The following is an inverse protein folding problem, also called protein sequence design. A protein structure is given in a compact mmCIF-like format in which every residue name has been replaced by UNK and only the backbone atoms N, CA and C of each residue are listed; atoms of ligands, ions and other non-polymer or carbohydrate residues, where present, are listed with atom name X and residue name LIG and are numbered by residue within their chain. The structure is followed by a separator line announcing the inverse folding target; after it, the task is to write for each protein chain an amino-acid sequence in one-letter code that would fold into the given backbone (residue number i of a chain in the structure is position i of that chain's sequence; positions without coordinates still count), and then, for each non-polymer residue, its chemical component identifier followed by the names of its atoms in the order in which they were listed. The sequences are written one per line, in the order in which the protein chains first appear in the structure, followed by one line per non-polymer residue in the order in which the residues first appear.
data_IF_198196576204
#
_entry.id   IF_198196576204
#
_cell.length_a   1.000
_cell.length_b   1.000
_cell.length_c   1.000
_cell.angle_alpha   90.00
_cell.angle_beta   90.00
_cell.angle_gamma   90.00
#
_symmetry.space_group_name_H-M   'P 1'
#
loop_
_entity.id
_entity.type
_entity.pdbx_description
1 polymer ?
#
# COMPACT_ATOMS: atom_id res chain seq x y z
N UNK A 1 41.54 41.18 -37.78
CA UNK A 1 40.19 40.00 -37.93
C UNK A 1 40.67 38.82 -38.48
N UNK A 2 40.56 37.54 -38.20
CA UNK A 2 40.66 36.16 -38.15
C UNK A 2 39.67 35.63 -37.96
N UNK A 3 39.28 34.05 -38.94
CA UNK A 3 39.92 33.37 -39.97
C UNK A 3 38.76 33.08 -40.60
N UNK A 4 38.63 31.83 -41.08
CA UNK A 4 39.64 30.89 -41.28
C UNK A 4 39.81 29.65 -42.77
N UNK A 5 40.81 29.16 -42.97
CA UNK A 5 41.27 27.29 -43.56
C UNK A 5 41.45 27.73 -45.01
N UNK A 6 42.24 26.58 -45.59
CA UNK A 6 42.06 25.27 -46.20
C UNK A 6 43.13 24.73 -46.82
N UNK A 7 43.60 23.23 -47.07
CA UNK A 7 44.92 22.95 -48.14
C UNK A 7 45.92 22.16 -47.50
N UNK A 8 46.57 21.10 -48.06
CA UNK A 8 45.98 20.07 -48.05
C UNK A 8 47.29 19.09 -48.78
N UNK A 9 46.88 17.52 -48.42
CA UNK A 9 48.36 16.76 -49.20
C UNK A 9 49.45 16.37 -48.81
N UNK A 10 49.91 15.17 -49.15
CA UNK A 10 50.88 14.07 -48.03
C UNK A 10 52.62 13.91 -49.04
N UNK A 11 52.88 13.15 -48.13
CA UNK A 11 53.73 12.19 -48.91
C UNK A 11 55.44 12.42 -48.71
N UNK A 12 55.74 10.89 -47.99
CA UNK A 12 57.23 10.17 -48.72
C UNK A 12 57.82 9.66 -47.40
N UNK A 13 57.80 8.08 -47.85
CA UNK A 13 58.98 6.71 -48.54
C UNK A 13 59.80 6.51 -47.00
N UNK A 14 59.94 5.33 -46.47
CA UNK A 14 61.10 4.88 -46.04
C UNK A 14 61.53 3.83 -45.20
N UNK A 15 61.90 2.22 -45.95
CA UNK A 15 62.40 1.07 -45.12
C UNK A 15 63.65 1.27 -45.21
N UNK A 16 64.39 0.02 -44.29
CA UNK A 16 64.42 -0.83 -43.38
C UNK A 16 65.87 -1.23 -43.01
N UNK A 17 65.64 -2.05 -41.91
CA UNK A 17 67.25 -2.16 -41.08
C UNK A 17 66.76 -2.94 -39.85
N UNK A 18 66.38 -4.38 -39.69
CA UNK A 18 66.28 -5.56 -38.55
C UNK A 18 67.73 -6.04 -38.14
N UNK A 19 67.91 -7.01 -37.20
CA UNK A 19 67.31 -7.31 -35.88
C UNK A 19 67.45 -7.66 -34.63
N UNK A 20 66.40 -8.14 -33.76
CA UNK A 20 66.92 -8.87 -32.80
C UNK A 20 65.67 -9.89 -32.33
N UNK A 21 65.41 -10.77 -32.37
CA UNK A 21 65.05 -12.22 -32.10
C UNK A 21 63.56 -11.93 -31.51
N UNK A 22 61.95 -11.94 -31.86
CA UNK A 22 61.23 -12.68 -30.91
C UNK A 22 60.84 -14.15 -31.71
N UNK A 23 61.20 -15.27 -31.66
CA UNK A 23 60.20 -16.50 -32.08
C UNK A 23 59.50 -16.69 -31.25
N UNK A 24 58.27 -17.50 -31.41
CA UNK A 24 57.42 -17.62 -33.02
C UNK A 24 55.79 -17.62 -32.48
N UNK A 25 55.06 -18.03 -32.87
CA UNK A 25 54.43 -18.70 -34.35
C UNK A 25 53.09 -17.82 -34.77
N UNK A 26 52.99 -17.83 -35.86
CA UNK A 26 51.84 -16.78 -36.71
C UNK A 26 50.53 -18.25 -36.98
N UNK A 27 49.51 -18.08 -36.31
CA UNK A 27 48.29 -18.90 -36.97
C UNK A 27 47.26 -17.66 -37.11
N UNK A 28 46.53 -17.46 -38.43
CA UNK A 28 45.31 -17.56 -38.62
C UNK A 28 44.53 -18.45 -39.48
N UNK A 29 43.61 -19.13 -38.86
CA UNK A 29 42.41 -19.53 -39.48
C UNK A 29 41.20 -19.92 -38.45
N UNK A 30 39.88 -19.29 -38.32
CA UNK A 30 38.84 -19.30 -38.28
C UNK A 30 38.61 -20.09 -37.21
N UNK A 31 37.27 -19.63 -36.54
CA UNK A 31 36.56 -20.53 -35.50
C UNK A 31 36.99 -21.26 -33.92
N UNK A 32 37.31 -20.23 -33.04
CA UNK A 32 36.97 -20.96 -32.07
C UNK A 32 36.12 -20.11 -30.72
N UNK A 33 35.32 -20.50 -30.24
CA UNK A 33 34.44 -20.35 -28.84
C UNK A 33 35.17 -19.32 -27.70
N UNK A 34 34.97 -17.90 -27.25
CA UNK A 34 35.17 -17.34 -26.80
C UNK A 34 34.40 -17.61 -25.45
N UNK A 35 35.54 -18.58 -24.58
CA UNK A 35 34.64 -19.17 -23.22
C UNK A 35 34.77 -17.56 -22.16
N UNK A 36 33.92 -17.15 -21.97
CA UNK A 36 33.71 -16.30 -20.75
C UNK A 36 33.50 -17.03 -19.68
N UNK A 37 34.59 -16.69 -18.39
CA UNK A 37 34.23 -16.99 -17.00
C UNK A 37 33.74 -16.55 -16.19
N UNK A 38 31.98 -16.75 -16.57
CA UNK A 38 31.32 -16.33 -15.24
C UNK A 38 31.77 -17.30 -13.95
N UNK A 39 32.13 -16.42 -12.81
CA UNK A 39 32.21 -17.56 -11.76
C UNK A 39 31.01 -17.02 -11.27
N UNK A 40 30.40 -18.14 -11.48
CA UNK A 40 29.05 -18.36 -10.94
C UNK A 40 29.09 -19.17 -9.40
N UNK A 41 29.48 -18.64 -8.65
CA UNK A 41 29.10 -18.98 -7.05
C UNK A 41 27.35 -19.43 -7.50
N UNK A 42 27.53 -20.85 -7.54
CA UNK A 42 26.48 -21.84 -6.80
C UNK A 42 26.64 -21.67 -5.79
N UNK A 43 25.19 -20.75 -4.92
CA UNK A 43 24.72 -20.91 -3.97
C UNK A 43 23.82 -21.37 -4.65
N UNK A 44 23.93 -23.36 -4.03
CA UNK A 44 22.47 -24.07 -4.18
C UNK A 44 21.65 -23.54 -2.81
N UNK A 45 20.46 -22.69 -3.56
CA UNK A 45 19.51 -22.58 -2.97
C UNK A 45 18.91 -24.35 -2.84
N UNK A 46 18.97 -24.91 -1.75
CA UNK A 46 18.25 -25.97 -1.30
C UNK A 46 17.06 -25.27 -1.42
N UNK A 47 16.28 -25.65 -2.85
CA UNK A 47 15.26 -25.77 -2.80
C UNK A 47 14.59 -27.24 -1.63
N UNK A 48 14.33 -26.42 -0.65
CA UNK A 48 13.32 -27.53 0.07
C UNK A 48 12.51 -27.38 -0.64
N UNK A 49 12.06 -28.51 -1.25
CA UNK A 49 11.11 -29.26 -1.62
C UNK A 49 9.92 -29.42 -0.47
N UNK A 50 9.66 -27.92 -0.66
CA UNK A 50 8.20 -27.83 0.14
C UNK A 50 6.72 -28.25 -1.23
N UNK A 51 6.69 -28.99 -1.05
CA UNK A 51 5.51 -29.92 -2.30
C UNK A 51 4.60 -28.65 -2.06
N UNK A 52 4.43 -28.15 -3.03
CA UNK A 52 3.34 -27.59 -3.75
C UNK A 52 1.89 -27.99 -2.81
N UNK A 53 1.71 -27.68 -2.67
CA UNK A 53 -0.30 -28.27 -1.75
C UNK A 53 -0.58 -28.75 -3.28
N UNK A 54 -1.49 -29.56 -3.33
CA UNK A 54 -1.88 -30.06 -4.88
C UNK A 54 -2.84 -28.31 -5.15
N UNK A 55 -2.92 -28.12 -6.41
CA UNK A 55 -3.47 -26.86 -6.86
C UNK A 55 -5.24 -26.63 -6.41
N UNK A 56 -5.35 -25.61 -6.11
CA UNK A 56 -6.93 -25.90 -5.35
C UNK A 56 -7.84 -26.51 -6.69
N UNK A 57 -8.60 -27.69 -6.08
CA UNK A 57 -9.58 -27.98 -7.29
C UNK A 57 -10.43 -26.82 -7.06
N UNK A 58 -10.84 -26.12 -8.44
CA UNK A 58 -12.11 -25.38 -8.70
C UNK A 58 -13.15 -26.07 -9.55
N UNK A 59 -14.32 -26.21 -9.35
CA UNK A 59 -15.25 -26.65 -9.89
C UNK A 59 -15.29 -26.49 -11.77
N UNK A 60 -14.68 -27.46 -12.82
CA UNK A 60 -14.62 -26.87 -13.89
C UNK A 60 -15.62 -26.31 -14.78
N UNK A 61 -16.97 -26.38 -14.17
CA UNK A 61 -18.38 -25.29 -14.86
C UNK A 61 -18.08 -23.99 -13.55
N UNK A 62 -17.40 -24.17 -12.71
CA UNK A 62 -17.48 -21.97 -11.98
C UNK A 62 -17.82 -21.13 -13.01
N UNK A 63 -18.90 -20.65 -12.86
CA UNK A 63 -19.04 -19.61 -13.47
C UNK A 63 -19.67 -18.24 -12.51
N UNK A 64 -19.21 -17.09 -12.53
CA UNK A 64 -20.09 -15.75 -12.22
C UNK A 64 -19.23 -14.87 -11.48
N UNK A 65 -19.68 -13.93 -10.86
CA UNK A 65 -18.61 -12.95 -10.22
C UNK A 65 -18.07 -13.18 -9.18
N UNK A 66 -16.86 -12.98 -8.70
CA UNK A 66 -15.90 -12.96 -7.11
C UNK A 66 -16.05 -11.38 -7.21
N UNK A 67 -16.99 -11.01 -6.02
CA UNK A 67 -16.73 -9.56 -5.68
C UNK A 67 -16.60 -9.15 -4.77
N UNK A 68 -15.88 -8.15 -3.96
CA UNK A 68 -15.29 -7.55 -3.05
C UNK A 68 -16.41 -6.18 -2.65
N UNK A 69 -16.07 -5.75 -1.49
CA UNK A 69 -15.92 -4.22 -1.10
C UNK A 69 -15.18 -3.07 -0.36
N UNK A 70 -14.94 -2.42 -0.09
CA UNK A 70 -14.34 -1.71 0.72
C UNK A 70 -13.13 -0.34 0.73
N UNK A 71 -12.00 -0.53 1.20
CA UNK A 71 -11.09 -0.15 1.04
C UNK A 71 -10.55 0.38 0.14
N UNK A 72 -10.41 2.27 -0.38
CA UNK A 72 -9.68 2.78 -1.52
C UNK A 72 -7.87 2.23 -1.19
N UNK A 73 -7.28 2.22 -0.56
CA UNK A 73 -6.16 2.07 0.00
C UNK A 73 -5.32 0.55 -1.09
N UNK A 74 -6.09 -0.32 -1.10
CA UNK A 74 -5.30 -1.36 -1.98
C UNK A 74 -5.81 -1.09 -3.55
N UNK A 75 -6.36 -0.22 -3.92
CA UNK A 75 -7.46 -0.80 -5.19
C UNK A 75 -6.68 -0.63 -6.20
N UNK A 76 -5.84 -0.08 -6.39
CA UNK A 76 -4.70 -0.19 -7.53
C UNK A 76 -3.93 -1.80 -7.77
N UNK A 77 -3.77 -1.57 -6.47
CA UNK A 77 -2.91 -3.45 -6.02
C UNK A 77 -4.11 -4.17 -6.44
N UNK A 78 -4.55 -4.81 -6.05
CA UNK A 78 -6.32 -5.34 -6.13
C UNK A 78 -6.49 -5.27 -7.53
N UNK A 79 -6.87 -4.52 -8.27
CA UNK A 79 -7.16 -4.41 -9.92
C UNK A 79 -5.67 -4.75 -10.50
N UNK A 80 -4.68 -4.71 -10.19
CA UNK A 80 -3.61 -5.36 -11.44
C UNK A 80 -3.03 -6.96 -11.03
N UNK A 81 -3.74 -7.26 -9.54
CA UNK A 81 -3.69 -8.86 -9.41
C UNK A 81 -4.49 -9.36 -9.87
N UNK A 82 -6.09 -8.68 -9.91
CA UNK A 82 -7.39 -9.53 -10.45
C UNK A 82 -6.58 -9.50 -11.80
N UNK A 83 -6.09 -8.21 -12.74
CA UNK A 83 -5.48 -8.74 -13.94
C UNK A 83 -4.61 -9.67 -14.18
N UNK A 84 -3.48 -9.68 -13.52
CA UNK A 84 -2.62 -10.67 -13.76
C UNK A 84 -2.78 -12.04 -13.25
N UNK A 85 -3.45 -12.05 -12.33
CA UNK A 85 -4.19 -13.89 -12.15
C UNK A 85 -5.01 -13.89 -13.36
N UNK A 86 -5.91 -13.05 -14.11
CA UNK A 86 -6.89 -13.91 -15.11
C UNK A 86 -5.87 -13.53 -16.52
N UNK A 87 -5.06 -12.80 -16.79
CA UNK A 87 -4.25 -12.93 -17.86
C UNK A 87 -3.27 -14.00 -17.82
N UNK A 88 -2.25 -14.59 -16.86
CA UNK A 88 -1.35 -15.26 -17.00
C UNK A 88 -2.28 -17.25 -17.29
N UNK A 89 -3.91 -17.24 -16.79
CA UNK A 89 -4.51 -18.00 -17.25
C UNK A 89 -5.21 -18.39 -18.38
N UNK A 90 -4.51 -17.78 -19.14
CA UNK A 90 -5.49 -17.73 -20.88
C UNK A 90 -5.51 -19.36 -21.19
N UNK A 91 -6.51 -19.33 -22.45
CA UNK A 91 -7.00 -21.21 -22.77
C UNK A 91 -5.57 -21.77 -23.24
N UNK A 92 -4.69 -21.06 -23.83
CA UNK A 92 -3.30 -21.87 -24.29
C UNK A 92 -2.61 -22.76 -23.58
N UNK A 93 -3.13 -23.10 -22.37
CA UNK A 93 -2.12 -23.86 -21.50
C UNK A 93 -3.06 -25.66 -21.38
N UNK A 94 -2.66 -26.44 -22.21
CA UNK A 94 -3.68 -27.15 -22.00
C UNK A 94 -3.25 -28.37 -20.82
N UNK A 95 -4.05 -28.70 -20.02
CA UNK A 95 -4.23 -29.15 -19.09
C UNK A 95 -4.11 -31.08 -18.78
N UNK A 96 -3.13 -30.78 -18.82
CA UNK A 96 -2.70 -32.34 -19.05
C UNK A 96 -2.49 -32.97 -17.25
N UNK A 97 -2.63 -32.55 -16.50
CA UNK A 97 -2.61 -33.04 -15.18
C UNK A 97 -3.47 -32.19 -14.19
N UNK A 98 -4.79 -32.46 -13.65
CA UNK A 98 -5.36 -31.79 -12.41
C UNK A 98 -5.51 -30.41 -11.96
N UNK A 99 -6.37 -29.85 -12.20
CA UNK A 99 -7.09 -28.42 -12.13
C UNK A 99 -6.45 -27.43 -11.95
N UNK A 100 -6.60 -26.39 -12.84
CA UNK A 100 -5.96 -25.08 -12.91
C UNK A 100 -6.58 -23.89 -13.24
N UNK A 101 -6.35 -22.94 -12.57
CA UNK A 101 -6.64 -21.28 -12.72
C UNK A 101 -7.44 -20.49 -14.18
N UNK A 102 -7.46 -21.76 -14.78
CA UNK A 102 -8.32 -21.34 -16.20
C UNK A 102 -9.56 -20.96 -16.78
N UNK A 103 -10.47 -21.00 -15.52
CA UNK A 103 -12.15 -20.68 -15.13
C UNK A 103 -11.67 -19.11 -15.32
N UNK A 104 -10.39 -18.05 -14.90
CA UNK A 104 -10.44 -17.06 -14.94
C UNK A 104 -10.55 -16.46 -16.07
N UNK A 105 -11.23 -15.14 -16.25
CA UNK A 105 -11.48 -14.57 -17.66
C UNK A 105 -11.54 -13.07 -17.49
N UNK A 106 -11.33 -11.99 -18.40
CA UNK A 106 -11.10 -10.86 -18.53
C UNK A 106 -13.45 -10.67 -17.76
N UNK A 107 -13.52 -9.22 -17.82
CA UNK A 107 -14.99 -8.71 -17.44
C UNK A 107 -15.93 -9.17 -18.92
N UNK A 108 -17.32 -9.42 -18.80
CA UNK A 108 -18.04 -9.99 -19.38
C UNK A 108 -18.43 -11.27 -19.98
N UNK A 109 -17.83 -12.22 -19.63
CA UNK A 109 -18.19 -13.48 -19.32
C UNK A 109 -19.00 -14.07 -18.51
N UNK A 110 -20.15 -14.26 -19.02
CA UNK A 110 -21.02 -15.37 -18.43
C UNK A 110 -21.15 -17.19 -17.78
N UNK A 111 -19.85 -17.36 -18.50
CA UNK A 111 -19.28 -19.00 -18.35
C UNK A 111 -18.05 -18.83 -18.02
N UNK A 112 -17.59 -17.82 -16.89
CA UNK A 112 -15.98 -18.35 -16.75
C UNK A 112 -16.27 -17.03 -14.81
N UNK A 113 -15.15 -17.47 -13.97
CA UNK A 113 -15.13 -16.99 -13.35
C UNK A 113 -14.54 -15.30 -13.74
N UNK A 114 -15.45 -14.41 -12.86
CA UNK A 114 -14.99 -12.54 -12.72
C UNK A 114 -14.41 -12.11 -11.49
N UNK A 115 -13.08 -11.91 -11.13
CA UNK A 115 -12.73 -10.99 -10.21
C UNK A 115 -13.32 -10.00 -10.26
N UNK A 116 -14.20 -9.39 -9.25
CA UNK A 116 -14.73 -8.27 -8.98
C UNK A 116 -13.84 -7.25 -7.90
N UNK A 117 -13.81 -5.86 -7.51
CA UNK A 117 -14.08 -5.26 -6.26
C UNK A 117 -14.45 -3.61 -6.06
N UNK A 118 -15.38 -3.75 -5.46
CA UNK A 118 -16.20 -2.28 -5.80
C UNK A 118 -15.57 -1.01 -4.24
N UNK A 119 -15.25 0.06 -4.97
CA UNK A 119 -14.32 0.82 -4.20
C UNK A 119 -16.00 1.51 -3.01
N UNK A 120 -15.45 1.72 -1.74
CA UNK A 120 -16.33 2.28 -0.67
C UNK A 120 -15.78 2.86 0.21
N UNK A 121 -14.65 2.90 0.60
CA UNK A 121 -14.42 3.37 2.25
C UNK A 121 -14.28 2.08 2.81
N UNK A 122 -13.07 1.56 3.75
CA UNK A 122 -12.98 0.38 4.57
C UNK A 122 -14.48 0.64 5.63
N UNK A 123 -15.04 1.81 5.62
CA UNK A 123 -16.17 1.74 6.50
C UNK A 123 -17.42 0.74 5.81
N UNK A 124 -17.33 1.65 4.35
CA UNK A 124 -18.29 0.66 3.50
C UNK A 124 -18.28 -1.36 3.57
N UNK A 125 -17.16 -1.21 3.04
CA UNK A 125 -16.32 -2.79 3.09
C UNK A 125 -17.07 -3.30 4.88
N UNK A 126 -16.69 -2.78 6.10
CA UNK A 126 -17.34 -3.70 6.99
C UNK A 126 -18.17 -3.67 7.07
N UNK A 127 -19.32 -2.15 6.85
CA UNK A 127 -20.39 -2.91 7.31
C UNK A 127 -20.81 -3.64 5.80
N UNK A 128 -20.54 -3.62 4.72
CA UNK A 128 -20.88 -5.00 3.82
C UNK A 128 -20.95 -6.02 4.08
N UNK A 129 -19.95 -5.84 5.34
CA UNK A 129 -19.34 -7.46 6.10
C UNK A 129 -20.17 -8.34 6.76
N UNK A 130 -20.47 -7.40 7.34
CA UNK A 130 -21.62 -7.97 8.68
C UNK A 130 -23.15 -7.37 8.74
N UNK A 131 -23.54 -6.22 7.67
CA UNK A 131 -24.80 -6.21 7.69
C UNK A 131 -25.70 -6.67 6.71
N UNK A 132 -26.46 -6.36 5.98
CA UNK A 132 -27.65 -7.08 5.44
C UNK A 132 -27.01 -7.54 4.11
N UNK A 133 -25.92 -6.98 3.57
CA UNK A 133 -25.36 -7.32 2.38
C UNK A 133 -24.43 -8.00 2.24
N UNK A 134 -24.14 -8.65 3.45
CA UNK A 134 -23.06 -9.94 3.61
C UNK A 134 -23.41 -11.55 2.84
N UNK A 135 -22.08 -12.06 2.31
CA UNK A 135 -21.92 -13.44 1.63
C UNK A 135 -23.33 -13.52 0.83
N UNK A 136 -23.57 -12.59 -0.59
CA UNK A 136 -24.37 -12.48 -1.71
C UNK A 136 -23.00 -12.99 -2.48
N UNK A 137 -23.41 -13.18 -4.05
CA UNK A 137 -22.77 -13.59 -5.19
C UNK A 137 -21.72 -11.69 -5.72
N UNK A 138 -22.47 -10.81 -4.90
CA UNK A 138 -21.92 -9.45 -5.50
C UNK A 138 -20.92 -8.89 -4.22
N UNK A 139 -20.73 -9.49 -3.36
CA UNK A 139 -20.71 -9.41 -1.44
C UNK A 139 -19.30 -10.39 -0.60
N UNK A 140 -18.58 -11.44 -1.33
CA UNK A 140 -17.90 -12.51 -0.67
C UNK A 140 -17.54 -12.30 0.27
N UNK A 141 -16.21 -10.80 -0.08
CA UNK A 141 -15.53 -10.88 1.48
C UNK A 141 -15.43 -9.34 1.23
N UNK A 142 -14.64 -8.53 2.28
CA UNK A 142 -14.65 -7.01 2.24
C UNK A 142 -13.11 -6.77 2.44
N UNK A 143 -12.61 -5.11 1.52
CA UNK A 143 -11.56 -4.68 2.61
C UNK A 143 -11.50 -3.81 3.28
N UNK A 144 -10.33 -4.10 4.53
CA UNK A 144 -10.20 -2.64 5.09
C UNK A 144 -8.64 -2.44 5.30
N UNK A 145 -8.74 -0.90 5.42
CA UNK A 145 -7.17 -0.62 5.96
C UNK A 145 -7.33 0.32 7.55
N UNK A 146 -8.46 -0.24 8.22
CA UNK A 146 -9.35 0.22 9.35
C UNK A 146 -8.92 -1.14 10.37
N UNK A 147 -8.45 -1.25 11.69
CA UNK A 147 -8.84 -2.67 12.45
C UNK A 147 -10.69 -2.40 13.02
N UNK A 148 -11.15 -3.80 12.84
CA UNK A 148 -12.71 -3.44 13.54
C UNK A 148 -12.72 -3.13 14.93
N UNK A 149 -13.40 -2.42 15.08
CA UNK A 149 -13.69 -1.87 16.52
C UNK A 149 -14.52 -3.11 17.62
N UNK A 150 -14.36 -2.46 18.87
CA UNK A 150 -15.08 -3.72 20.00
C UNK A 150 -16.91 -3.85 19.39
N UNK A 151 -17.31 -2.49 18.99
CA UNK A 151 -18.68 -2.15 18.67
C UNK A 151 -18.95 -3.09 17.56
N UNK A 152 -17.94 -3.12 16.27
CA UNK A 152 -18.06 -3.89 15.34
C UNK A 152 -17.69 -5.22 15.52
N UNK A 153 -17.22 -5.22 16.58
CA UNK A 153 -17.04 -7.09 16.68
C UNK A 153 -18.36 -7.79 17.41
N UNK A 154 -18.61 -6.64 17.90
CA UNK A 154 -20.11 -7.19 19.14
C UNK A 154 -21.07 -7.38 17.96
N UNK A 155 -20.83 -6.62 17.12
CA UNK A 155 -22.52 -6.68 15.56
C UNK A 155 -22.25 -7.78 14.80
N UNK A 156 -20.99 -7.87 14.06
CA UNK A 156 -20.49 -9.20 13.81
C UNK A 156 -20.94 -10.22 15.10
N UNK A 157 -20.69 -10.43 15.98
CA UNK A 157 -20.93 -11.63 17.02
C UNK A 157 -22.61 -11.95 17.33
N UNK A 158 -23.39 -10.47 16.89
CA UNK A 158 -24.64 -10.70 17.19
C UNK A 158 -25.27 -11.39 15.50
N UNK A 159 -24.34 -11.54 14.54
CA UNK A 159 -24.63 -12.04 13.17
C UNK A 159 -24.64 -13.62 13.61
N UNK A 160 -25.12 -14.16 12.03
CA UNK A 160 -24.88 -15.70 12.23
C UNK A 160 -22.98 -16.01 11.60
N UNK A 161 -22.35 -14.86 11.89
CA UNK A 161 -21.04 -15.19 11.13
C UNK A 161 -19.91 -15.12 12.88
N UNK A 162 -20.75 -14.89 13.84
CA UNK A 162 -19.89 -14.69 15.28
C UNK A 162 -18.81 -14.99 14.84
N UNK A 163 -17.90 -15.53 15.60
CA UNK A 163 -16.37 -15.92 15.58
C UNK A 163 -15.93 -16.69 14.68
N UNK A 164 -16.74 -16.98 13.29
CA UNK A 164 -16.24 -17.60 11.96
C UNK A 164 -16.01 -16.80 10.95
N UNK A 165 -15.08 -16.00 11.18
CA UNK A 165 -13.96 -14.96 10.08
C UNK A 165 -12.76 -14.92 10.53
N UNK A 166 -12.19 -14.12 9.76
CA UNK A 166 -10.88 -13.85 9.94
C UNK A 166 -10.48 -12.52 9.12
N UNK A 167 -9.48 -12.40 9.24
CA UNK A 167 -8.99 -10.84 9.07
C UNK A 167 -7.38 -10.92 8.38
N UNK A 168 -7.13 -10.85 7.25
CA UNK A 168 -6.20 -11.25 6.44
C UNK A 168 -5.51 -10.23 5.81
N UNK A 169 -3.93 -9.80 5.93
CA UNK A 169 -3.15 -8.88 5.72
C UNK A 169 -3.13 -9.08 4.14
N UNK A 170 -3.30 -8.14 3.32
CA UNK A 170 -3.35 -8.45 1.84
C UNK A 170 -2.44 -7.88 1.34
N UNK A 171 -1.65 -6.68 1.79
CA UNK A 171 -0.66 -5.95 1.28
C UNK A 171 -0.30 -4.79 2.38
N UNK A 172 0.83 -4.25 2.02
CA UNK A 172 1.35 -2.93 2.76
C UNK A 172 1.51 -2.33 2.02
N UNK A 173 1.35 -0.55 2.45
CA UNK A 173 1.79 0.60 1.38
C UNK A 173 1.86 1.54 2.48
N UNK A 174 2.78 2.79 2.05
CA UNK A 174 3.01 3.85 2.31
C UNK A 174 1.69 5.13 1.88
N UNK A 175 1.52 5.87 3.26
CA UNK A 175 0.78 6.93 2.79
C UNK A 175 1.35 8.29 2.60
N UNK A 176 1.07 8.87 1.11
CA UNK A 176 1.93 10.83 0.90
C UNK A 176 1.10 11.25 1.84
N UNK A 177 1.63 12.51 2.12
CA UNK A 177 1.54 13.53 2.55
C UNK A 177 1.46 14.29 1.17
N UNK A 178 -0.09 14.47 0.44
CA UNK A 178 0.33 15.22 -0.57
C UNK A 178 0.06 16.88 -1.15
N UNK A 179 0.67 17.12 -1.74
CA UNK A 179 0.31 18.66 -1.60
C UNK A 179 0.06 19.57 -2.99
N UNK A 180 -0.36 20.71 -2.92
CA UNK A 180 0.09 21.23 -4.36
C UNK A 180 0.35 22.83 -4.36
N UNK A 181 1.64 23.36 -4.29
CA UNK A 181 1.90 24.26 -3.94
C UNK A 181 3.00 25.16 -5.38
N UNK A 182 2.34 25.81 -6.47
CA UNK A 182 2.69 25.86 -7.52
C UNK A 182 4.10 27.00 -7.67
N UNK A 183 4.87 26.87 -8.29
CA UNK A 183 5.81 27.51 -8.51
C UNK A 183 7.27 27.47 -7.02
N UNK A 184 7.06 26.71 -6.17
CA UNK A 184 7.76 26.13 -4.38
C UNK A 184 8.88 25.43 -5.21
N UNK A 185 10.03 26.68 -4.96
CA UNK A 185 11.02 26.83 -4.92
C UNK A 185 12.76 27.04 -3.69
N UNK A 186 13.39 26.37 -3.76
CA UNK A 186 14.87 26.03 -2.91
C UNK A 186 15.14 28.00 -2.75
N UNK A 187 16.14 28.03 -2.07
CA UNK A 187 17.05 29.55 -2.04
C UNK A 187 17.80 29.42 -3.31
N UNK A 188 18.37 28.28 -3.99
CA UNK A 188 18.78 27.95 -5.08
C UNK A 188 18.85 28.05 -6.40
N UNK A 189 17.12 28.50 -6.15
CA UNK A 189 16.03 28.48 -7.36
C UNK A 189 15.58 27.20 -8.25
N UNK A 190 16.02 25.92 -7.41
CA UNK A 190 15.31 24.98 -7.80
C UNK A 190 14.02 24.45 -7.31
N UNK A 191 13.66 23.16 -7.80
CA UNK A 191 11.89 22.71 -7.41
C UNK A 191 12.35 22.19 -5.76
N UNK A 192 11.57 22.91 -5.16
CA UNK A 192 11.36 22.76 -3.16
C UNK A 192 10.64 21.27 -3.29
N UNK A 193 11.13 20.19 -2.03
CA UNK A 193 9.87 19.54 -1.64
C UNK A 193 9.82 20.13 -0.39
N UNK A 194 8.36 20.13 0.14
CA UNK A 194 8.01 20.29 1.31
C UNK A 194 8.31 19.70 2.46
N UNK A 195 9.39 19.90 3.58
CA UNK A 195 9.26 18.90 4.62
C UNK A 195 8.35 19.62 5.83
N UNK A 196 8.24 18.36 6.19
CA UNK A 196 6.89 18.13 7.32
C UNK A 196 7.09 17.41 8.59
N UNK A 197 6.37 17.54 10.13
CA UNK A 197 6.77 16.78 11.02
C UNK A 197 5.17 16.40 11.68
N UNK A 198 5.16 15.81 12.55
CA UNK A 198 3.65 15.37 13.01
C UNK A 198 2.72 16.50 13.72
N UNK A 199 3.44 17.39 14.42
CA UNK A 199 3.18 18.48 14.81
C UNK A 199 2.65 19.67 14.22
N UNK A 200 3.17 19.75 13.27
CA UNK A 200 3.26 20.84 11.97
C UNK A 200 1.51 20.13 11.23
N UNK A 201 0.89 19.26 10.99
CA UNK A 201 0.53 18.03 10.19
C UNK A 201 -0.73 18.13 11.00
N UNK A 202 -0.66 17.91 12.02
CA UNK A 202 -1.25 17.75 12.91
C UNK A 202 -1.93 19.27 13.48
N UNK A 203 -1.40 20.21 13.34
CA UNK A 203 -1.86 22.06 13.29
C UNK A 203 -2.33 22.58 12.19
N UNK A 204 -1.62 21.94 10.98
CA UNK A 204 -2.65 21.70 10.05
C UNK A 204 -4.19 21.86 9.79
N UNK A 205 -4.71 20.26 10.32
CA UNK A 205 -5.48 19.45 10.52
C UNK A 205 -6.38 19.83 11.25
N UNK A 206 -5.90 20.29 12.51
CA UNK A 206 -7.08 21.10 13.58
C UNK A 206 -7.47 22.54 13.83
N UNK A 207 -6.67 23.52 12.48
CA UNK A 207 -6.59 24.67 11.78
C UNK A 207 -5.66 26.01 13.02
N UNK A 208 -4.82 25.71 14.10
CA UNK A 208 -3.82 25.97 14.33
C UNK A 208 -2.80 26.54 13.11
N UNK A 209 -2.31 26.08 12.41
CA UNK A 209 -1.39 26.40 11.38
C UNK A 209 -3.07 26.54 10.16
N UNK A 210 -3.05 27.51 9.46
CA UNK A 210 -3.94 28.20 8.31
C UNK A 210 -3.27 28.47 7.32
N UNK A 211 -1.93 28.95 7.64
CA UNK A 211 -1.04 29.48 6.14
C UNK A 211 0.06 28.57 6.10
N UNK A 212 0.40 29.00 4.66
CA UNK A 212 2.20 28.20 4.13
C UNK A 212 2.77 28.60 4.71
N UNK A 213 3.08 30.05 5.32
CA UNK A 213 4.60 30.81 5.56
C UNK A 213 4.17 30.54 6.90
N UNK A 214 3.57 29.81 7.48
CA UNK A 214 3.39 29.86 9.13
C UNK A 214 4.97 29.68 9.69
N UNK A 215 5.38 30.11 10.71
CA UNK A 215 6.45 29.85 11.37
C UNK A 215 7.18 28.56 12.08
N UNK A 216 6.21 27.78 11.96
CA UNK A 216 6.59 26.17 12.18
C UNK A 216 6.97 25.62 11.12
N UNK A 217 6.27 26.32 9.91
CA UNK A 217 6.14 25.23 8.88
C UNK A 217 7.65 26.03 8.10
N UNK A 218 7.78 27.22 8.23
CA UNK A 218 8.92 27.62 7.69
C UNK A 218 10.09 27.32 8.55
N UNK A 219 10.28 26.65 9.43
CA UNK A 219 11.53 25.90 10.21
C UNK A 219 12.03 24.51 10.11
N UNK A 220 10.95 23.96 9.54
CA UNK A 220 11.12 22.89 9.12
C UNK A 220 11.92 22.93 7.44
N UNK A 221 11.33 24.21 7.08
CA UNK A 221 11.82 24.17 5.73
C UNK A 221 12.60 25.39 5.57
N UNK A 222 14.36 25.57 6.23
CA UNK A 222 15.33 26.95 5.55
C UNK A 222 15.88 27.09 4.68
N UNK A 223 15.46 26.12 3.88
CA UNK A 223 16.03 26.25 2.20
C UNK A 223 14.95 26.84 1.49
N UNK A 224 13.73 26.52 1.94
CA UNK A 224 12.75 27.21 0.29
C UNK A 224 12.45 28.39 0.54
N UNK A 225 12.49 29.15 -0.52
CA UNK A 225 12.53 30.45 -0.77
C UNK A 225 10.98 31.54 -0.78
N UNK A 226 9.89 30.88 -1.16
CA UNK A 226 9.14 31.33 -1.89
C UNK A 226 7.57 30.59 -0.81
N UNK A 227 7.85 30.17 0.58
CA UNK A 227 6.21 29.86 1.08
C UNK A 227 5.20 31.01 1.33
N UNK A 228 3.79 30.98 0.31
CA UNK A 228 3.28 31.82 0.16
C UNK A 228 2.19 32.08 1.66
N UNK A 229 2.15 33.54 1.49
CA UNK A 229 1.37 34.03 3.01
C UNK A 229 0.26 33.86 2.26
N UNK A 230 -0.78 32.49 2.04
CA UNK A 230 -1.63 32.21 1.66
C UNK A 230 -2.48 31.26 2.44
N UNK A 231 -3.86 31.35 2.68
CA UNK A 231 -4.22 29.75 3.42
C UNK A 231 -4.19 28.78 3.04
N UNK A 232 -3.85 27.81 3.75
CA UNK A 232 -4.06 26.34 4.02
C UNK A 232 -5.49 25.62 3.11
N UNK A 233 -5.66 25.40 2.39
CA UNK A 233 -7.00 24.22 1.92
C UNK A 233 -6.65 22.75 2.24
N UNK A 234 -6.81 22.62 3.29
CA UNK A 234 -7.00 21.10 4.26
C UNK A 234 -8.01 20.03 3.39
N UNK A 235 -7.74 19.19 2.59
CA UNK A 235 -8.31 17.96 2.41
C UNK A 235 -8.59 16.99 2.79
N UNK A 236 -9.36 16.23 3.65
CA UNK A 236 -9.53 15.04 4.42
C UNK A 236 -10.85 14.23 3.60
N UNK A 237 -10.65 12.88 3.68
CA UNK A 237 -11.72 12.14 3.14
C UNK A 237 -12.95 12.30 3.92
N UNK A 238 -14.18 12.02 3.27
CA UNK A 238 -15.62 12.40 3.38
C UNK A 238 -16.28 11.10 3.83
N UNK A 239 -15.41 10.04 3.30
CA UNK A 239 -16.21 8.60 3.30
C UNK A 239 -15.61 7.92 5.45
N UNK A 240 -16.04 6.85 5.60
CA UNK A 240 -15.44 6.01 6.19
C UNK A 240 -14.42 5.18 5.57
N UNK A 241 -13.12 5.51 6.29
CA UNK A 241 -11.65 5.47 5.91
C UNK A 241 -11.08 4.73 6.65
N UNK A 242 -9.81 3.74 6.15
CA UNK A 242 -9.16 2.94 6.61
C UNK A 242 -7.51 4.02 6.55
N UNK A 243 -7.64 4.61 4.84
CA UNK A 243 -6.27 5.49 5.01
C UNK A 243 -6.79 6.83 6.13
N UNK A 244 -7.75 7.28 6.40
CA UNK A 244 -7.57 7.70 7.64
C UNK A 244 -7.26 7.49 8.66
N UNK A 245 -7.95 6.35 9.50
CA UNK A 245 -7.44 5.49 10.25
C UNK A 245 -5.76 6.04 10.24
N UNK A 246 -5.15 4.93 9.61
CA UNK A 246 -3.75 5.09 9.25
C UNK A 246 -3.14 6.84 9.35
N UNK A 247 -3.73 7.38 8.57
CA UNK A 247 -3.24 8.83 8.87
C UNK A 247 -3.22 9.36 10.71
N UNK A 248 -4.29 9.38 11.39
CA UNK A 248 -4.77 9.98 12.30
C UNK A 248 -4.04 9.01 13.57
N UNK A 249 -3.85 7.52 12.93
CA UNK A 249 -3.20 6.79 13.98
C UNK A 249 -1.56 7.28 13.99
N UNK A 250 -0.50 7.39 12.95
CA UNK A 250 0.25 8.64 13.07
C UNK A 250 0.19 9.74 13.78
N UNK A 251 -0.88 10.28 13.31
CA UNK A 251 -0.97 11.84 14.44
C UNK A 251 -0.84 11.37 15.77
N UNK A 252 -1.71 10.45 16.08
CA UNK A 252 -1.65 9.94 17.38
C UNK A 252 -0.41 9.78 18.25
N UNK A 253 0.46 9.34 17.56
CA UNK A 253 1.95 9.11 17.49
C UNK A 253 3.42 10.08 17.85
N UNK A 254 3.10 11.09 16.95
CA UNK A 254 3.34 12.02 16.38
C UNK A 254 3.53 13.43 16.00
N UNK A 255 2.07 13.46 16.97
CA UNK A 255 1.84 15.15 17.42
C UNK A 255 2.47 15.52 18.93
N UNK A 256 2.31 16.78 19.37
CA UNK A 256 2.48 16.70 20.63
C UNK A 256 1.73 16.65 21.71
N UNK A 257 1.78 16.14 23.38
CA UNK A 257 0.81 16.32 23.88
C UNK A 257 -0.37 17.48 24.18
N UNK A 258 0.16 18.10 23.54
CA UNK A 258 -1.19 19.63 23.73
C UNK A 258 -2.32 19.59 22.73
N UNK A 259 -1.74 18.28 21.62
CA UNK A 259 -2.60 18.35 20.80
C UNK A 259 -3.28 16.80 20.64
N UNK A 260 -4.12 16.53 21.43
CA UNK A 260 -4.90 15.43 21.64
C UNK A 260 -5.84 15.17 20.74
N UNK A 261 -6.20 16.05 20.22
CA UNK A 261 -7.42 15.80 19.14
C UNK A 261 -6.90 16.07 17.19
N UNK A 262 -6.13 15.49 17.44
CA UNK A 262 -5.53 15.36 15.95
C UNK A 262 -5.41 13.91 15.63
N UNK A 263 -5.33 12.91 16.62
CA UNK A 263 -5.07 11.79 16.14
C UNK A 263 -6.28 10.27 17.14
N UNK A 264 -6.03 9.04 16.62
CA UNK A 264 -6.66 8.76 17.51
C UNK A 264 -6.65 8.30 18.93
N UNK A 265 -6.87 8.91 20.04
CA UNK A 265 -6.11 8.86 20.95
C UNK A 265 -6.55 7.75 21.73
N UNK A 266 -5.78 6.61 22.05
CA UNK A 266 -5.60 5.72 22.77
C UNK A 266 -3.73 5.58 22.81
N UNK A 267 -3.32 5.16 24.12
CA UNK A 267 -2.10 5.28 24.02
C UNK A 267 -2.03 3.37 23.42
N UNK A 268 -1.61 3.27 22.07
CA UNK A 268 -1.25 2.67 21.51
C UNK A 268 -0.02 1.62 21.83
N UNK A 269 0.47 1.61 23.24
CA UNK A 269 1.11 0.68 23.85
C UNK A 269 0.76 -0.26 24.18
N UNK A 270 0.15 -0.43 24.25
CA UNK A 270 -0.49 -2.45 24.51
C UNK A 270 -1.59 -2.64 23.19
N UNK A 271 -1.16 -3.84 23.44
CA UNK A 271 -2.15 -5.01 22.38
C UNK A 271 -3.03 -5.36 23.11
N UNK A 272 -3.97 -4.65 23.77
CA UNK A 272 -5.43 -4.66 23.98
C UNK A 272 -6.06 -3.89 23.54
N UNK A 273 -7.77 -4.52 23.58
CA UNK A 273 -8.45 -3.68 22.89
C UNK A 273 -9.00 -2.18 23.49
N UNK A 274 -8.84 -1.96 24.70
CA UNK A 274 -9.03 -1.13 26.04
C UNK A 274 -8.43 0.77 24.91
N UNK A 275 -7.85 0.06 23.69
CA UNK A 275 -6.82 1.15 23.32
C UNK A 275 -7.29 1.56 21.91
N UNK A 276 -8.50 0.37 21.41
CA UNK A 276 -9.70 1.09 20.37
C UNK A 276 -10.56 1.83 20.08
N UNK A 277 -11.39 1.91 21.88
CA UNK A 277 -12.14 3.00 22.86
C UNK A 277 -12.83 2.69 23.51
N UNK A 278 -12.28 1.31 24.50
CA UNK A 278 -13.27 0.70 25.67
C UNK A 278 -12.81 1.33 27.31
N UNK A 279 -12.42 2.70 27.10
CA UNK A 279 -12.67 3.57 28.21
C UNK A 279 -13.23 4.69 28.47
N UNK A 280 -14.15 5.03 29.47
CA UNK A 280 -14.72 6.60 29.60
C UNK A 280 -13.97 7.21 29.89
N UNK A 281 -13.88 8.48 28.91
CA UNK A 281 -13.31 10.06 29.70
C UNK A 281 -12.39 10.32 27.96
N UNK A 282 -13.37 11.35 27.58
CA UNK A 282 -12.91 12.40 26.67
C UNK A 282 -11.99 11.43 25.60
N UNK A 283 -13.07 11.19 24.38
CA UNK A 283 -12.72 11.33 23.09
C UNK A 283 -12.70 9.91 21.95
N UNK A 284 -13.74 9.90 21.43
CA UNK A 284 -14.56 8.34 20.93
C UNK A 284 -14.66 8.61 19.74
N UNK A 285 -13.11 8.67 18.60
CA UNK A 285 -13.71 8.64 17.41
C UNK A 285 -14.37 7.12 16.71
N UNK A 286 -15.16 6.96 16.82
CA UNK A 286 -15.99 5.65 15.93
C UNK A 286 -15.37 6.26 14.36
N UNK A 287 -14.28 5.50 14.12
CA UNK A 287 -14.35 5.43 12.35
C UNK A 287 -14.91 6.68 11.58
N UNK A 288 -14.82 8.21 11.97
CA UNK A 288 -15.78 8.86 11.54
C UNK A 288 -15.09 9.71 10.23
N UNK A 289 -15.76 9.68 9.37
CA UNK A 289 -15.35 10.60 8.52
C UNK A 289 -14.37 11.81 8.67
N UNK A 290 -12.93 12.35 8.74
CA UNK A 290 -12.10 13.15 8.87
C UNK A 290 -13.07 14.85 8.22
N UNK A 291 -13.76 14.86 7.09
CA UNK A 291 -14.20 15.93 6.61
C UNK A 291 -15.47 16.57 7.62
N UNK A 292 -16.16 15.71 8.66
CA UNK A 292 -17.22 15.84 9.71
C UNK A 292 -15.83 15.98 10.48
N UNK A 293 -15.05 14.90 11.22
CA UNK A 293 -14.57 14.89 12.66
C UNK A 293 -13.81 16.27 12.59
N UNK A 294 -12.54 16.60 11.73
CA UNK A 294 -12.25 18.42 11.91
C UNK A 294 -13.15 19.85 11.85
N UNK A 295 -14.15 19.53 11.03
CA UNK A 295 -14.94 20.39 10.89
C UNK A 295 -15.44 21.18 12.48
N UNK A 296 -15.69 20.75 12.93
CA UNK A 296 -16.21 21.43 14.56
C UNK A 296 -14.87 22.40 15.36
N UNK A 297 -13.81 21.31 15.01
CA UNK A 297 -12.36 21.57 16.56
C UNK A 297 -11.94 22.65 15.46
N UNK A 298 -11.60 22.64 13.93
CA UNK A 298 -11.67 24.11 13.10
C UNK A 298 -12.42 25.55 13.53
N UNK A 299 -13.71 25.22 13.01
CA UNK A 299 -14.40 25.71 13.59
C UNK A 299 -14.27 26.67 15.06
N UNK A 300 -14.13 26.11 15.80
CA UNK A 300 -13.87 26.08 16.98
C UNK A 300 -12.09 27.00 17.45
N UNK A 301 -11.59 26.85 16.17
CA UNK A 301 -9.94 27.54 16.01
C UNK A 301 -10.37 28.67 14.86
N UNK A 302 -11.64 28.95 14.54
CA UNK A 302 -11.90 30.15 13.48
C UNK A 302 -11.20 30.08 12.07
N UNK A 303 -11.08 28.55 12.06
CA UNK A 303 -10.79 27.91 10.80
C UNK A 303 -11.51 27.66 9.86
N UNK A 304 -11.00 27.89 8.22
CA UNK A 304 -11.99 27.30 7.19
C UNK A 304 -12.19 25.81 7.75
N UNK A 305 -13.46 25.38 7.09
CA UNK A 305 -13.84 23.90 7.43
C UNK A 305 -12.84 22.76 6.20
N UNK A 306 -12.47 21.96 6.46
CA UNK A 306 -11.90 20.71 5.62
C UNK A 306 -12.63 20.41 4.46
N UNK A 307 -12.17 20.89 3.28
CA UNK A 307 -12.77 19.82 2.35
C UNK A 307 -12.54 18.61 2.00
N UNK A 308 -13.97 17.51 2.24
CA UNK A 308 -14.19 16.57 1.63
C UNK A 308 -14.33 16.26 0.72
N UNK A 309 -13.76 14.91 0.42
CA UNK A 309 -13.55 14.19 -0.87
C UNK A 309 -13.48 12.70 -0.37
N UNK A 310 -14.84 11.62 -1.45
CA UNK A 310 -14.87 10.38 -1.42
C UNK A 310 -13.44 9.85 -1.51
N UNK A 311 -12.91 9.06 -1.18
CA UNK A 311 -11.69 7.82 -1.63
C UNK A 311 -10.35 8.31 -2.05
N UNK A 312 -9.48 7.46 -2.08
CA UNK A 312 -8.62 7.96 -2.60
C UNK A 312 -8.47 8.69 -3.57
N UNK A 313 -9.38 8.24 -5.20
CA UNK A 313 -9.79 8.46 -6.16
C UNK A 313 -10.50 9.86 -5.90
N UNK A 314 -10.93 10.46 -4.87
CA UNK A 314 -10.93 11.45 -4.90
C UNK A 314 -10.47 12.43 -4.40
N UNK A 315 -9.88 12.49 -3.39
CA UNK A 315 -8.59 12.93 -2.79
C UNK A 315 -7.60 13.46 -3.73
N UNK A 316 -7.28 12.79 -4.77
CA UNK A 316 -5.90 13.10 -5.29
C UNK A 316 -6.12 13.53 -6.27
N UNK A 317 -7.31 13.38 -7.36
CA UNK A 317 -7.29 14.13 -8.66
C UNK A 317 -7.95 16.02 -7.53
N UNK A 318 -8.47 15.97 -6.90
CA UNK A 318 -9.18 17.18 -6.31
C UNK A 318 -7.35 18.53 -6.36
N UNK A 319 -6.45 17.56 -5.46
CA UNK A 319 -5.39 18.20 -4.81
C UNK A 319 -4.61 18.28 -5.88
N UNK A 320 -4.60 16.85 -7.45
CA UNK A 320 -3.70 17.77 -8.69
C UNK A 320 -4.68 18.62 -9.07
N UNK A 321 -5.52 19.70 -9.16
CA UNK A 321 -6.42 20.56 -9.71
C UNK A 321 -6.30 21.45 -9.04
N UNK A 322 -6.32 21.31 -7.54
CA UNK A 322 -6.43 22.51 -6.84
C UNK A 322 -5.03 23.33 -5.75
N UNK A 323 -4.59 24.15 -6.53
CA UNK A 323 -3.63 25.07 -5.83
C UNK A 323 -3.43 24.97 -4.26
N UNK A 324 -2.90 25.47 -3.57
CA UNK A 324 -2.71 25.61 -2.15
C UNK A 324 -3.41 24.59 -1.22
N UNK A 325 -4.00 23.29 -1.60
CA UNK A 325 -3.67 22.20 -1.09
C UNK A 325 -2.91 21.00 -0.51
N UNK A 326 -3.37 20.50 0.58
CA UNK A 326 -2.33 19.30 1.36
C UNK A 326 -3.61 18.44 1.69
N UNK A 327 -2.87 16.68 1.43
CA UNK A 327 -3.79 15.98 1.81
C UNK A 327 -2.96 14.96 2.41
N UNK A 328 -3.60 13.64 2.41
CA UNK A 328 -3.16 11.95 2.55
C UNK A 328 -4.07 11.23 1.64
N UNK A 329 -3.01 10.74 0.63
CA UNK A 329 -3.15 9.56 0.20
C UNK A 329 -2.55 8.05 0.47
N UNK A 330 -3.28 6.93 -0.56
CA UNK A 330 -2.30 6.49 -0.76
C UNK A 330 -1.40 6.43 -2.00
N UNK A 331 0.03 5.89 -1.51
CA UNK A 331 1.29 6.57 -2.35
C UNK A 331 1.17 6.17 -3.99
N UNK A 332 0.09 5.20 -4.22
CA UNK A 332 0.08 4.52 -5.57
C UNK A 332 -0.53 5.91 -6.08
N UNK A 333 -1.57 6.78 -5.35
CA UNK A 333 -2.37 7.09 -6.08
C UNK A 333 -1.30 8.72 -6.14
N UNK A 334 -0.80 8.83 -5.58
CA UNK A 334 0.39 10.18 -5.54
C UNK A 334 1.09 10.20 -6.82
N UNK A 335 1.60 8.81 -7.34
CA UNK A 335 2.48 8.48 -8.75
C UNK A 335 1.63 8.72 -9.72
N UNK A 336 0.30 7.97 -9.34
CA UNK A 336 -0.54 7.79 -10.29
C UNK A 336 -0.90 9.41 -11.32
N UNK A 337 -1.28 10.18 -10.18
CA UNK A 337 -1.72 11.34 -10.33
C UNK A 337 -0.36 12.58 -10.67
N UNK A 338 0.73 12.71 -10.26
CA UNK A 338 1.51 13.13 -10.50
C UNK A 338 1.82 14.47 -9.49
N UNK A 339 1.43 14.27 -8.27
CA UNK A 339 1.57 14.58 -7.27
C UNK A 339 2.96 14.93 -6.43
N UNK A 340 2.66 16.06 -5.47
CA UNK A 340 3.69 16.91 -5.22
C UNK A 340 3.99 16.06 -3.70
N UNK A 341 5.16 15.50 -3.54
CA UNK A 341 4.25 14.42 -1.56
C UNK A 341 6.01 15.02 -0.87
N UNK A 342 5.31 15.21 0.13
CA UNK A 342 6.37 16.25 1.06
C UNK A 342 6.83 15.08 1.73
N UNK A 343 7.93 15.44 2.54
CA UNK A 343 9.40 14.51 2.97
C UNK A 343 8.71 14.75 4.57
N UNK A 344 8.54 13.68 5.24
CA UNK A 344 7.87 13.54 6.88
C UNK A 344 9.20 13.13 7.57
N UNK A 345 9.18 13.64 8.61
CA UNK A 345 10.26 13.77 10.01
C UNK A 345 9.97 12.38 9.89
N UNK A 346 11.18 10.96 9.87
CA UNK A 346 11.28 9.93 10.82
C UNK A 346 11.28 10.32 12.29
N UNK A 347 10.94 8.85 12.94
CA UNK A 347 10.64 9.14 14.39
C UNK A 347 12.21 9.35 15.29
N UNK A 348 13.12 8.50 14.40
CA UNK A 348 14.31 8.26 15.21
C UNK A 348 15.36 8.97 14.34
N UNK A 349 16.38 10.26 15.17
CA UNK A 349 16.83 11.24 14.73
C UNK A 349 17.98 10.29 13.87
N UNK A 350 19.19 10.86 13.76
CA UNK A 350 20.42 10.79 12.79
C UNK A 350 21.65 11.49 13.62
N UNK A 351 22.09 11.48 14.48
CA UNK A 351 22.86 12.25 14.73
C UNK A 351 22.15 13.36 16.08
N UNK A 352 21.22 13.26 16.32
CA UNK A 352 20.54 14.27 16.62
C UNK A 352 19.84 15.30 15.93
N UNK A 353 19.79 15.08 14.42
CA UNK A 353 19.34 15.52 13.58
C UNK A 353 18.09 15.01 13.09
N UNK A 354 16.70 15.85 12.85
CA UNK A 354 15.62 15.03 12.20
C UNK A 354 15.86 14.46 10.74
N UNK A 355 15.44 13.87 10.59
CA UNK A 355 16.10 12.94 9.17
C UNK A 355 14.54 12.74 8.21
N UNK A 356 14.34 13.52 7.18
CA UNK A 356 13.01 13.95 6.60
C UNK A 356 13.19 12.72 4.83
N UNK A 357 12.03 11.82 4.83
CA UNK A 357 11.98 10.91 3.83
C UNK A 357 10.71 10.75 3.39
N UNK A 358 10.95 10.35 1.63
CA UNK A 358 10.08 10.25 1.10
C UNK A 358 10.02 8.79 1.10
N UNK A 359 8.00 8.64 0.87
CA UNK A 359 7.93 7.35 0.19
C UNK A 359 8.65 6.41 -0.51
N UNK A 360 9.15 5.60 -0.20
CA UNK A 360 10.18 4.49 -0.86
C UNK A 360 10.17 2.87 -0.95
N UNK A 361 10.00 2.41 -1.84
CA UNK A 361 10.40 0.32 -1.26
C UNK A 361 11.36 0.37 -0.34
N UNK A 362 12.33 1.12 -0.32
CA UNK A 362 13.35 0.79 0.75
C UNK A 362 13.01 1.35 2.52
N UNK A 363 12.72 2.66 2.07
CA UNK A 363 12.24 3.05 3.58
C UNK A 363 10.68 2.84 3.99
N UNK A 364 9.65 1.99 3.21
CA UNK A 364 8.97 1.41 3.43
C UNK A 364 9.18 -0.12 4.37
N UNK A 365 10.43 -0.73 3.61
CA UNK A 365 10.71 -2.50 4.52
C UNK A 365 11.60 -1.90 5.45
N UNK A 366 11.80 -0.85 5.67
CA UNK A 366 12.64 -0.06 7.47
C UNK A 366 11.66 -0.30 7.50
N UNK A 367 10.58 0.59 7.88
CA UNK A 367 9.60 0.85 9.14
C UNK A 367 8.90 -0.71 9.20
N UNK A 368 8.75 -1.30 8.09
CA UNK A 368 7.97 -2.55 8.46
C UNK A 368 9.10 -3.37 9.20
N UNK A 369 9.82 -3.73 8.90
CA UNK A 369 11.15 -4.43 9.65
C UNK A 369 11.08 -3.89 10.99
N UNK A 370 11.26 -2.61 11.30
CA UNK A 370 11.21 -2.39 12.78
C UNK A 370 9.46 -2.09 13.31
N UNK A 371 8.73 -2.31 12.75
CA UNK A 371 7.30 -2.69 13.40
C UNK A 371 6.67 -4.44 13.98
N UNK A 372 7.68 -5.04 13.52
CA UNK A 372 7.08 -6.32 13.50
C UNK A 372 7.75 -6.94 14.74
N UNK A 373 8.48 -6.53 15.22
CA UNK A 373 8.70 -7.15 17.29
C UNK A 373 7.64 -7.23 18.09
N UNK A 374 6.53 -6.74 17.74
CA UNK A 374 5.24 -6.71 18.52
C UNK A 374 3.77 -7.12 18.46
N UNK A 375 3.74 -7.08 17.01
CA UNK A 375 2.18 -7.16 16.86
C UNK A 375 1.67 -8.35 15.74
N UNK A 376 0.39 -8.68 16.21
CA UNK A 376 -0.10 -10.16 15.37
C UNK A 376 -1.26 -9.12 14.64
N UNK A 377 -0.69 -9.08 12.97
CA UNK A 377 -1.70 -8.68 11.83
C UNK A 377 -3.05 -9.68 12.14
N UNK A 378 -2.96 -10.69 12.83
CA UNK A 378 -4.03 -11.90 11.88
C UNK A 378 -5.30 -11.93 12.80
N UNK A 379 -5.24 -11.34 14.38
CA UNK A 379 -6.28 -11.37 14.93
C UNK A 379 -7.24 -10.62 15.57
N UNK A 380 -7.99 -10.26 15.20
CA UNK A 380 -9.28 -8.79 15.52
C UNK A 380 -9.33 -8.82 17.13
N UNK A 381 -9.33 -10.25 17.74
CA UNK A 381 -9.32 -10.30 19.37
C UNK A 381 -8.49 -9.84 20.45
N UNK A 382 -7.09 -10.00 19.30
CA UNK A 382 -6.05 -9.86 20.68
C UNK A 382 -4.92 -8.41 20.16
N UNK A 383 -5.65 -7.67 19.51
CA UNK A 383 -4.74 -6.22 19.27
C UNK A 383 -4.35 -6.00 17.49
N UNK A 384 -4.69 -5.35 16.71
CA UNK A 384 -4.13 -4.66 15.61
C UNK A 384 -3.71 -3.45 15.72
N UNK A 385 -2.44 -3.17 15.28
CA UNK A 385 -1.56 -1.76 14.89
C UNK A 385 -1.22 -1.85 13.77
N UNK A 386 -1.28 -0.60 13.13
CA UNK A 386 -1.04 -0.22 12.27
C UNK A 386 0.70 0.36 12.56
N UNK A 387 1.31 0.17 11.54
CA UNK A 387 3.45 -0.16 11.82
C UNK A 387 3.57 1.47 11.56
N UNK A 388 2.88 2.20 11.99
CA UNK A 388 2.85 4.13 11.88
C UNK A 388 3.69 4.26 12.84
N UNK A 389 4.76 5.36 12.54
CA UNK A 389 5.84 6.02 13.33
C UNK A 389 6.65 4.59 13.45
N UNK A 390 6.87 4.05 12.92
CA UNK A 390 7.75 3.21 13.63
C UNK A 390 9.56 3.63 13.69
N UNK A 391 10.04 3.09 14.68
CA UNK A 391 11.53 3.51 15.24
C UNK A 391 12.39 3.17 13.65
N UNK A 392 13.68 4.00 13.65
CA UNK A 392 14.72 3.79 12.26
C UNK A 392 15.13 5.04 11.99
N UNK A 393 16.23 5.48 11.77
CA UNK A 393 16.77 6.66 10.99
C UNK A 393 15.96 6.70 9.25
N UNK A 394 15.25 5.29 8.73
CA UNK A 394 15.28 5.57 7.14
C UNK A 394 14.13 4.70 7.20
N UNK A 395 12.99 4.98 8.57
CA UNK A 395 11.91 4.49 8.66
C UNK A 395 10.27 5.07 8.26
N UNK A 396 10.09 5.34 6.84
CA UNK A 396 9.08 5.82 6.62
C UNK A 396 7.46 6.15 7.72
N UNK A 397 7.97 7.54 8.18
CA UNK A 397 6.22 7.29 9.02
C UNK A 397 4.77 7.15 9.34
N UNK A 398 4.67 7.06 7.73
CA UNK A 398 3.04 6.62 7.74
C UNK A 398 3.03 5.43 6.98
N UNK A 399 3.41 3.90 7.26
CA UNK A 399 2.93 2.97 6.62
C UNK A 399 2.00 1.93 7.03
N UNK A 400 0.94 1.30 6.57
CA UNK A 400 -0.30 0.46 6.88
C UNK A 400 -0.52 -1.13 6.08
N UNK A 401 -1.09 -1.82 6.71
CA UNK A 401 -1.60 -2.61 6.15
C UNK A 401 -3.15 -2.62 5.44
N UNK A 402 -3.42 -3.35 4.31
CA UNK A 402 -5.02 -3.23 3.96
C UNK A 402 -5.02 -4.86 4.21
N UNK A 403 -6.52 -4.87 5.20
CA UNK A 403 -6.66 -6.63 5.18
C UNK A 403 -8.21 -6.83 4.20
N UNK A 404 -7.88 -8.16 4.11
CA UNK A 404 -9.58 -8.62 3.76
C UNK A 404 -10.42 -9.30 4.83
N UNK A 405 -11.29 -8.95 5.00
CA UNK A 405 -12.36 -9.62 5.78
C UNK A 405 -13.18 -11.03 5.21
N UNK A 406 -12.65 -12.32 5.60
CA UNK A 406 -13.09 -13.24 5.11
C UNK A 406 -14.22 -13.95 6.22
N UNK A 407 -15.24 -14.65 5.64
CA UNK A 407 -15.97 -15.71 6.35
C UNK A 407 -15.80 -17.02 6.56
N UNK A 408 -15.18 -18.14 7.14
CA UNK A 408 -15.05 -19.41 7.37
C UNK A 408 -16.32 -20.03 6.70
N UNK A 409 -17.45 -19.79 6.77
CA UNK A 409 -18.45 -20.26 6.44
C UNK A 409 -19.76 -19.32 5.41
N UNK A 410 -19.15 -20.04 4.00
CA UNK A 410 -20.21 -19.46 3.08
C UNK A 410 -21.80 -20.20 2.23
N UNK A 411 -22.12 -21.38 3.77
CA UNK A 411 -23.28 -21.89 3.07
C UNK A 411 -24.54 -20.95 3.70
N UNK A 412 -24.93 -19.96 4.41
CA UNK A 412 -26.20 -19.45 4.20
C UNK A 412 -26.59 -18.16 3.20
N UNK A 413 -25.98 -19.02 1.71
CA UNK A 413 -25.35 -17.71 0.55
C UNK A 413 -26.56 -17.78 -0.45
N UNK A 414 -27.36 -16.58 -0.78
CA UNK A 414 -28.18 -15.90 -1.30
C UNK A 414 -27.17 -16.23 -2.97
N UNK A 415 -27.00 -17.14 -3.65
CA UNK A 415 -26.88 -17.34 -4.64
C UNK A 415 -24.85 -17.02 -4.91
N UNK A 416 -24.28 -17.51 -3.53
CA UNK A 416 -22.67 -17.62 -3.72
C UNK A 416 -22.66 -19.34 -4.46
N UNK A 417 -21.68 -19.82 -4.78
CA UNK A 417 -21.47 -21.19 -5.39
C UNK A 417 -20.25 -21.38 -5.08
N UNK A 418 -20.38 -22.89 -4.78
CA UNK A 418 -18.88 -23.58 -4.71
C UNK A 418 -17.59 -23.29 -5.43
N UNK A 419 -17.58 -23.07 -6.83
CA UNK A 419 -17.01 -22.80 -7.30
C UNK A 419 -16.43 -21.31 -7.54
N UNK A 420 -17.11 -20.51 -7.31
CA UNK A 420 -17.18 -19.05 -6.25
C UNK A 420 -15.93 -19.39 -5.33
N UNK A 421 -16.44 -19.72 -4.50
CA UNK A 421 -15.21 -19.62 -3.08
C UNK A 421 -14.58 -20.60 -3.86
N UNK A 422 -14.04 -21.13 -4.01
CA UNK A 422 -13.32 -22.36 -4.67
C UNK A 422 -12.24 -20.84 -5.54
N UNK A 423 -12.89 -20.58 -6.05
CA UNK A 423 -12.24 -19.35 -6.94
C UNK A 423 -11.36 -18.34 -5.81
N UNK A 424 -11.98 -17.47 -5.14
CA UNK A 424 -11.98 -16.32 -3.95
C UNK A 424 -11.00 -16.81 -3.58
N UNK A 425 -10.52 -18.36 -2.80
CA UNK A 425 -9.79 -18.63 -2.08
C UNK A 425 -8.28 -19.10 -2.94
N UNK A 426 -8.55 -19.56 -4.34
CA UNK A 426 -7.28 -19.34 -4.86
C UNK A 426 -6.77 -18.35 -5.42
N UNK A 427 -7.39 -16.76 -6.08
CA UNK A 427 -7.09 -16.11 -5.96
C UNK A 427 -6.15 -15.66 -4.67
N UNK A 428 -7.02 -15.64 -3.46
CA UNK A 428 -6.78 -15.06 -2.24
C UNK A 428 -4.77 -15.77 -1.67
N UNK A 429 -5.08 -17.00 -1.92
CA UNK A 429 -3.89 -17.99 -1.99
C UNK A 429 -2.52 -17.23 -2.84
N UNK A 430 -2.95 -17.40 -4.21
CA UNK A 430 -1.89 -16.88 -4.73
C UNK A 430 -1.76 -14.94 -4.80
N UNK A 431 -2.44 -14.39 -4.68
CA UNK A 431 -2.56 -12.67 -4.23
C UNK A 431 -0.97 -12.78 -2.30
N UNK A 432 -1.46 -13.95 -1.79
CA UNK A 432 -0.33 -14.11 -0.69
C UNK A 432 0.97 -14.78 -1.06
N UNK A 433 1.00 -15.32 -2.03
CA UNK A 433 2.33 -16.23 -2.24
C UNK A 433 3.20 -15.86 -3.39
N UNK A 434 2.83 -15.81 -4.51
CA UNK A 434 3.15 -15.43 -6.31
C UNK A 434 2.63 -13.87 -6.20
N UNK A 435 1.57 -13.30 -5.69
CA UNK A 435 1.14 -11.86 -6.25
C UNK A 435 2.05 -11.12 -4.88
N UNK A 436 2.74 -12.08 -4.31
CA UNK A 436 3.30 -10.51 -3.66
C UNK A 436 4.67 -10.75 -4.18
N UNK A 437 5.27 -11.29 -5.25
CA UNK A 437 6.40 -10.99 -5.75
C UNK A 437 6.64 -9.74 -6.86
N UNK A 438 7.49 -9.08 -6.56
CA UNK A 438 7.98 -7.32 -7.24
C UNK A 438 7.19 -7.23 -8.56
N UNK A 439 7.43 -8.50 -9.24
CA UNK A 439 6.66 -8.74 -10.53
C UNK A 439 4.95 -8.23 -10.54
N UNK A 440 4.55 -8.40 -9.74
CA UNK A 440 3.08 -8.05 -9.35
C UNK A 440 2.65 -7.48 -8.04
N UNK A 441 3.62 -6.61 -7.53
CA UNK A 441 3.50 -5.68 -6.94
C UNK A 441 3.40 -4.47 -7.42
N UNK A 442 1.79 -3.74 -7.26
CA UNK A 442 2.04 -2.33 -8.27
C UNK A 442 2.52 -1.26 -7.64
N UNK A 443 3.24 -0.29 -8.17
CA UNK A 443 3.88 0.84 -7.32
C UNK A 443 3.28 1.42 -6.71
N UNK A 444 4.02 1.43 -5.46
CA UNK A 444 3.67 2.21 -4.25
C UNK A 444 3.23 1.56 -2.66
N UNK A 445 3.24 -0.08 -3.34
CA UNK A 445 2.94 -1.31 -2.42
C UNK A 445 4.50 -1.89 -2.25
N UNK A 446 4.04 -2.76 -0.99
CA UNK A 446 5.19 -3.80 0.05
C UNK A 446 4.32 -4.64 -0.07
N UNK A 447 5.21 -5.88 0.37
CA UNK A 447 5.05 -7.16 0.64
C UNK A 447 4.64 -7.09 1.97
N UNK A 448 3.72 -7.85 2.37
CA UNK A 448 3.59 -8.41 3.38
C UNK A 448 4.21 -9.51 4.24
N UNK A 449 4.52 -9.04 5.73
CA UNK A 449 5.73 -9.67 6.11
C UNK A 449 5.49 -11.49 5.87
N UNK A 450 6.60 -12.58 5.77
CA UNK A 450 6.25 -13.62 5.64
C UNK A 450 5.92 -14.31 6.49
N UNK A 451 5.63 -14.24 8.20
CA UNK A 451 5.01 -14.88 8.88
C UNK A 451 3.54 -14.16 8.47
N UNK A 452 3.25 -13.09 8.43
CA UNK A 452 1.81 -12.64 7.94
C UNK A 452 1.30 -13.58 6.91
N UNK A 453 1.82 -13.43 6.18
CA UNK A 453 1.18 -14.80 5.02
C UNK A 453 1.18 -15.59 4.94
N UNK A 454 1.85 -16.14 5.93
CA UNK A 454 1.84 -18.00 6.19
C UNK A 454 0.44 -18.17 7.15
N UNK A 455 0.49 -17.69 8.42
CA UNK A 455 -0.90 -16.99 8.84
C UNK A 455 -2.19 -17.00 8.07
N UNK A 456 -2.18 -16.14 6.82
CA UNK A 456 -2.99 -15.64 6.16
C UNK A 456 -3.50 -17.01 5.69
N UNK A 457 -2.49 -17.46 4.66
CA UNK A 457 -2.97 -19.22 3.91
C UNK A 457 -3.65 -20.00 5.40
N UNK A 458 -2.75 -20.06 6.48
CA UNK A 458 -3.53 -21.29 7.35
C UNK A 458 -5.16 -20.78 7.66
N UNK A 459 -5.45 -19.43 7.75
CA UNK A 459 -6.97 -18.93 7.46
C UNK A 459 -7.97 -18.91 6.62
N UNK A 460 -7.14 -19.32 5.49
CA UNK A 460 -8.11 -19.65 3.94
C UNK A 460 -8.20 -21.14 4.19
N UNK A 461 -7.35 -21.97 4.83
CA UNK A 461 -7.67 -23.62 4.68
C UNK A 461 -9.24 -23.77 6.02
N UNK A 462 -9.57 -22.70 6.59
CA UNK A 462 -10.58 -22.76 7.44
C UNK A 462 -11.75 -22.26 6.88
N UNK A 463 -12.08 -21.97 5.26
CA UNK A 463 -12.95 -22.11 4.95
C UNK A 463 -14.11 -22.91 4.49
N UNK A 464 -15.17 -22.90 4.43
CA UNK A 464 -16.15 -24.19 4.49
C UNK A 464 -17.56 -23.77 3.65
N UNK A 465 -18.06 -24.88 2.54
CA UNK A 465 -18.89 -24.41 1.93
C UNK A 465 -19.82 -25.62 2.15
N UNK A 466 -20.93 -25.55 2.90
CA UNK A 466 -22.13 -26.49 3.09
C UNK A 466 -21.22 -27.53 3.99
N UNK A 467 -21.11 -27.49 4.93
CA UNK A 467 -19.89 -28.00 5.92
C UNK A 467 -18.90 -28.61 5.31
N UNK A 468 -18.66 -28.81 3.99
CA UNK A 468 -17.09 -29.26 3.05
C UNK A 468 -15.79 -27.96 3.23
N UNK A 469 -14.94 -28.28 3.54
CA UNK A 469 -13.65 -27.28 3.63
C UNK A 469 -13.36 -27.09 2.21
N UNK A 470 -13.05 -26.18 1.91
CA UNK A 470 -13.19 -25.43 0.44
C UNK A 470 -11.70 -25.48 -0.47
N UNK A 471 -10.54 -25.75 1.02
CA UNK A 471 -9.49 -25.52 0.46
C UNK A 471 -8.88 -26.90 0.35
N UNK A 472 -7.66 -27.56 -0.65
CA UNK A 472 -8.28 -29.44 -0.86
C UNK A 472 -7.10 -29.72 -0.03
#
# INVERSE_FOLDING_TARGET
MRPPQDERAPSIFGEPGAPRQQVGVTMNLAKSIRVSIALALALTMSVSGVAYAADPTVDANAAGKIEGSGATFPWNQYTDWFRSFTDENTEATAVTTGTSRAQFHSSNSTNSLVLGYTGGGSGAGITNFYGTARRTATQMFSGSDAVLTSAQRASIDATDIRGRYSVIPAITGPLSMVYRLDGLKTTGGAAATLRLNGEVVCGMYLGTITKWNDAKIKALNPNVANLPNANINVVGRSDGSGTTFVFTSYLGKASSPAQKNCGFHSNFTSSTEANLNDAAGTFTPAQTAPGTYFSAIRAANGAAAITGKPGNGGIAPYVKATNLSISYVESSYASKYGLQEAALAAQTKRGGKTVYLKPTAASINSALTNAVTAEDPINPTTSFVQPVFAAGVNSYPIVGYSWWLIYHDYSTTDGITLGQVQGMIAFMEWALTEGQGSTYLYKGYSKVPAASAAKGLAELKKVTFNGLVVWP
#
